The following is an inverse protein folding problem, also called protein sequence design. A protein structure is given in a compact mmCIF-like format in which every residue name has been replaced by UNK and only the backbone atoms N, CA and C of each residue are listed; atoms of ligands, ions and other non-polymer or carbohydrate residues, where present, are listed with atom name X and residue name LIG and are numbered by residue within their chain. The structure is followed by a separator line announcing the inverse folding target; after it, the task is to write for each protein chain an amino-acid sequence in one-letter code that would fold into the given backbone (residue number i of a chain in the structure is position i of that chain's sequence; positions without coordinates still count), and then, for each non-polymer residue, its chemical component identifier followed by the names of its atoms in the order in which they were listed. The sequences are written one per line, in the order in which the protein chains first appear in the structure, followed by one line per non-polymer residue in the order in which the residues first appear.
data_IF_403912594715
#
_entry.id   IF_403912594715
#
_cell.length_a   1.000
_cell.length_b   1.000
_cell.length_c   1.000
_cell.angle_alpha   90.00
_cell.angle_beta   90.00
_cell.angle_gamma   90.00
#
_symmetry.space_group_name_H-M   'P 1'
#
loop_
_entity.id
_entity.type
_entity.pdbx_description
1 polymer ?
#
# COMPACT_ATOMS: atom_id res chain seq x y z
N UNK A 1 -13.16 -5.81 14.70
CA UNK A 1 -12.50 -5.54 14.18
C UNK A 1 -12.42 -5.25 12.75
N UNK A 2 -12.28 -3.46 12.25
CA UNK A 2 -11.76 -3.08 11.65
C UNK A 2 -10.53 -3.36 11.13
N UNK A 3 -10.89 -4.50 10.02
CA UNK A 3 -9.56 -4.73 9.83
C UNK A 3 -8.32 -3.35 8.85
N UNK A 4 -6.98 -3.23 8.75
CA UNK A 4 -6.53 -1.66 8.28
C UNK A 4 -6.66 -2.14 6.40
N UNK A 5 -6.09 -0.77 6.35
CA UNK A 5 -6.36 -0.53 4.68
C UNK A 5 -5.36 -1.24 4.42
N UNK A 6 -4.08 -1.80 5.04
CA UNK A 6 -2.69 -2.45 4.85
C UNK A 6 -3.50 -4.41 4.50
N UNK A 7 -4.00 -4.72 5.58
CA UNK A 7 -5.09 -6.08 5.26
C UNK A 7 -5.67 -6.12 4.32
N UNK A 8 -6.44 -5.05 4.03
CA UNK A 8 -7.49 -5.00 2.64
C UNK A 8 -6.41 -5.00 1.62
N UNK A 9 -5.56 -4.07 1.47
CA UNK A 9 -4.38 -4.28 0.25
C UNK A 9 -3.74 -6.17 0.06
N UNK A 10 -3.63 -6.17 1.13
CA UNK A 10 -2.85 -7.48 1.46
C UNK A 10 -3.95 -8.70 0.40
N UNK A 11 -4.86 -8.82 1.05
CA UNK A 11 -6.06 -9.93 0.76
C UNK A 11 -6.57 -9.16 -0.87
N UNK A 12 -6.67 -8.15 -1.10
CA UNK A 12 -7.28 -7.67 -2.63
C UNK A 12 -5.92 -8.11 -3.99
N UNK A 13 -4.45 -8.32 -3.34
CA UNK A 13 -3.32 -8.21 -3.80
C UNK A 13 -3.42 -10.15 -3.96
N UNK A 14 -3.91 -10.86 -2.96
CA UNK A 14 -3.66 -11.93 -3.66
C UNK A 14 -4.83 -11.98 -4.25
N UNK A 15 -6.01 -12.00 -4.05
CA UNK A 15 -7.00 -12.48 -5.17
C UNK A 15 -6.40 -12.03 -6.62
N UNK A 16 -6.45 -10.68 -6.46
CA UNK A 16 -5.61 -10.08 -7.73
C UNK A 16 -4.62 -11.05 -8.20
N UNK A 17 -3.58 -11.76 -7.77
CA UNK A 17 -2.97 -12.48 -8.13
C UNK A 17 -3.29 -14.23 -8.65
N UNK A 18 -4.45 -14.17 -7.95
CA UNK A 18 -5.16 -15.43 -8.48
C UNK A 18 -6.30 -15.45 -10.17
N UNK A 19 -6.53 -14.11 -10.07
CA UNK A 19 -7.20 -13.62 -11.10
C UNK A 19 -6.69 -13.34 -12.53
N UNK A 20 -5.09 -12.29 -12.34
CA UNK A 20 -4.65 -12.03 -13.21
C UNK A 20 -3.37 -12.66 -12.96
N UNK A 21 -2.65 -13.35 -12.60
CA UNK A 21 -2.08 -14.05 -12.34
C UNK A 21 -0.50 -12.97 -11.57
N UNK A 22 0.55 -14.21 -11.39
CA UNK A 22 1.84 -13.60 -10.72
C UNK A 22 1.97 -12.24 -11.26
N UNK A 23 2.54 -11.84 -12.54
CA UNK A 23 3.19 -10.87 -13.20
C UNK A 23 2.63 -9.59 -13.09
N UNK A 24 1.18 -9.49 -13.37
CA UNK A 24 0.25 -8.32 -12.81
C UNK A 24 0.54 -7.96 -11.21
N UNK A 25 0.32 -9.26 -10.41
CA UNK A 25 0.23 -8.32 -9.02
C UNK A 25 1.87 -8.09 -8.80
N UNK A 26 2.90 -8.23 -9.43
CA UNK A 26 4.20 -8.30 -9.04
C UNK A 26 4.00 -6.75 -9.53
N UNK A 27 3.47 -6.33 -10.66
CA UNK A 27 3.64 -4.71 -10.97
C UNK A 27 2.75 -3.73 -10.12
N UNK A 28 1.69 -4.33 -9.29
CA UNK A 28 1.15 -3.84 -8.38
C UNK A 28 2.37 -3.46 -6.79
N UNK A 29 2.86 -4.93 -6.69
CA UNK A 29 3.79 -4.53 -5.67
C UNK A 29 4.74 -3.82 -5.91
N UNK A 30 5.49 -3.46 -7.34
CA UNK A 30 6.44 -2.85 -7.47
C UNK A 30 6.27 -1.30 -7.54
N UNK A 31 4.74 -0.87 -7.84
CA UNK A 31 4.49 0.06 -7.53
C UNK A 31 4.18 1.14 -6.36
N UNK A 32 3.68 -0.33 -5.77
CA UNK A 32 3.80 0.13 -3.90
C UNK A 32 4.94 0.39 -3.45
N UNK A 33 5.76 -0.27 -3.97
CA UNK A 33 7.38 0.36 -3.38
C UNK A 33 8.15 1.22 -3.90
N UNK A 34 7.34 1.77 -4.70
CA UNK A 34 8.00 2.72 -5.37
C UNK A 34 7.25 4.29 -4.61
N UNK A 35 6.25 3.98 -4.62
CA UNK A 35 5.08 4.87 -3.95
C UNK A 35 5.50 5.14 -2.43
N UNK A 36 5.99 4.29 -1.55
CA UNK A 36 6.15 4.12 -0.34
C UNK A 36 7.61 4.88 -0.20
N UNK A 37 8.49 4.40 -1.23
CA UNK A 37 9.98 5.25 -1.22
C UNK A 37 9.87 6.61 -1.43
N UNK A 38 8.99 7.06 -2.45
CA UNK A 38 8.56 8.49 -2.57
C UNK A 38 8.05 9.16 -1.15
N UNK A 39 7.10 8.44 -0.39
CA UNK A 39 6.02 9.10 0.76
C UNK A 39 7.34 9.04 1.83
N UNK A 40 8.22 8.46 2.00
CA UNK A 40 9.30 7.91 2.86
C UNK A 40 9.85 9.12 2.81
N UNK A 41 10.58 9.60 1.25
CA UNK A 41 11.98 10.31 1.22
C UNK A 41 10.83 12.13 1.30
N UNK A 42 9.90 12.35 0.62
CA UNK A 42 8.84 13.58 0.58
C UNK A 42 8.44 13.74 1.66
N UNK A 43 8.15 13.03 3.13
CA UNK A 43 7.90 12.99 4.43
C UNK A 43 9.00 12.89 5.21
N UNK A 44 10.52 12.19 4.75
CA UNK A 44 11.46 12.49 5.63
C UNK A 44 11.60 12.75 6.60
N UNK A 45 11.60 14.42 6.83
CA UNK A 45 11.63 15.35 7.74
C UNK A 45 10.19 15.87 8.36
N UNK A 46 9.33 14.83 8.52
CA UNK A 46 8.05 15.22 9.35
C UNK A 46 8.39 13.64 10.01
N UNK A 47 8.28 12.92 9.41
CA UNK A 47 8.78 11.65 10.20
C UNK A 47 10.31 11.26 11.22
N UNK A 48 11.22 12.35 10.83
CA UNK A 48 12.17 11.95 11.66
C UNK A 48 11.95 12.66 13.10
N UNK A 49 10.97 13.83 13.23
CA UNK A 49 9.81 14.86 14.55
C UNK A 49 9.38 13.66 15.25
N UNK A 50 9.61 12.40 14.76
CA UNK A 50 8.55 11.72 15.75
C UNK A 50 9.61 10.54 16.54
N UNK A 51 9.33 10.21 17.59
CA UNK A 51 10.14 9.27 18.33
C UNK A 51 10.31 7.99 17.78
N UNK A 52 11.15 6.79 17.53
CA UNK A 52 11.31 6.05 16.97
C UNK A 52 10.43 4.74 17.41
N UNK A 53 9.59 4.68 18.05
CA UNK A 53 8.29 3.83 18.53
C UNK A 53 7.09 4.35 17.67
N UNK A 54 6.88 5.25 17.39
CA UNK A 54 5.94 5.65 16.65
C UNK A 54 6.27 6.15 14.93
N UNK A 55 7.56 6.15 14.61
CA UNK A 55 7.37 6.46 13.23
C UNK A 55 6.94 5.45 12.27
N UNK A 56 6.83 4.17 12.57
CA UNK A 56 6.03 3.44 11.20
C UNK A 56 4.63 3.83 11.45
N UNK A 57 4.22 3.95 12.87
CA UNK A 57 2.76 4.27 12.59
C UNK A 57 2.08 5.11 12.13
N UNK A 58 3.22 6.50 12.25
CA UNK A 58 3.21 7.45 11.26
C UNK A 58 3.02 7.44 9.92
N UNK A 59 4.00 6.15 9.65
CA UNK A 59 4.53 5.50 8.09
C UNK A 59 3.42 5.40 7.39
N UNK A 60 2.66 4.20 8.17
CA UNK A 60 0.86 2.97 7.97
C UNK A 60 0.27 4.27 7.56
N UNK A 61 0.08 5.38 8.37
CA UNK A 61 -0.70 6.46 8.16
C UNK A 61 -0.91 7.07 6.84
N UNK A 62 0.50 7.34 6.75
CA UNK A 62 1.21 8.26 5.73
C UNK A 62 0.57 7.30 4.36
N UNK A 63 0.95 5.91 4.38
CA UNK A 63 0.57 5.26 3.44
C UNK A 63 -0.67 4.52 3.09
N UNK A 64 -1.60 5.14 4.20
CA UNK A 64 -2.80 5.11 3.43
C UNK A 64 -3.83 4.97 2.43
N UNK A 65 -3.60 6.19 1.72
CA UNK A 65 -3.98 6.60 0.74
C UNK A 65 -3.40 5.86 -0.30
N UNK A 66 -1.83 5.50 -0.03
CA UNK A 66 -1.77 4.94 -1.69
C UNK A 66 -2.28 3.16 -1.57
N UNK A 67 -2.68 2.68 -0.24
CA UNK A 67 -3.58 1.25 0.05
C UNK A 67 -4.52 1.18 -0.59
N UNK A 68 -5.54 2.81 -0.45
CA UNK A 68 -6.63 2.75 -1.04
C UNK A 68 -6.60 2.75 -2.07
N UNK A 69 -5.81 3.74 -3.17
CA UNK A 69 -5.37 4.17 -4.50
C UNK A 69 -5.16 2.09 -5.61
N UNK A 70 -4.06 1.78 -4.45
CA UNK A 70 -3.68 0.34 -5.16
C UNK A 70 -5.05 -0.76 -4.91
N UNK A 71 -5.64 -0.65 -3.82
CA UNK A 71 -7.06 -1.36 -4.35
C UNK A 71 -8.05 -0.95 -5.05
N UNK A 72 -8.18 0.03 -5.01
CA UNK A 72 -9.46 0.55 -6.13
C UNK A 72 -9.05 0.27 -7.53
N UNK A 73 -7.33 0.39 -7.86
CA UNK A 73 -6.51 0.18 -9.28
C UNK A 73 -6.99 -1.43 -9.18
N UNK A 74 -6.88 -2.31 -8.11
CA UNK A 74 -6.91 -3.82 -8.17
C UNK A 74 -8.42 -4.16 -8.72
N UNK A 75 -9.44 -3.56 -7.82
CA UNK A 75 -11.02 -3.64 -7.97
C UNK A 75 -11.25 -3.34 -9.17
N UNK A 76 -10.45 -2.02 -9.75
CA UNK A 76 -11.16 -1.52 -11.55
C UNK A 76 -10.78 -2.43 -12.18
N UNK A 77 -9.58 -3.44 -12.35
CA UNK A 77 -9.35 -3.70 -12.96
C UNK A 77 -9.80 -5.47 -12.81
N UNK A 78 -10.37 -5.77 -11.46
CA UNK A 78 -11.10 -6.85 -11.45
C UNK A 78 -12.51 -6.95 -12.01
N UNK A 79 -12.98 -6.11 -12.34
CA UNK A 79 -14.24 -6.24 -12.93
C UNK A 79 -14.67 -6.97 -14.08
N UNK A 80 -15.48 -8.30 -14.72
CA UNK A 80 -15.87 -8.53 -15.38
C UNK A 80 -16.60 -7.57 -16.50
#
# INVERSE_FOLDING_TARGET
MESSTRERYLRTLMRYQEQHGREKASAIQERFWKDRERVVSESAEEIDWFPSWKKNQVLESLLEKTYRDLIREMELEGLP
#
